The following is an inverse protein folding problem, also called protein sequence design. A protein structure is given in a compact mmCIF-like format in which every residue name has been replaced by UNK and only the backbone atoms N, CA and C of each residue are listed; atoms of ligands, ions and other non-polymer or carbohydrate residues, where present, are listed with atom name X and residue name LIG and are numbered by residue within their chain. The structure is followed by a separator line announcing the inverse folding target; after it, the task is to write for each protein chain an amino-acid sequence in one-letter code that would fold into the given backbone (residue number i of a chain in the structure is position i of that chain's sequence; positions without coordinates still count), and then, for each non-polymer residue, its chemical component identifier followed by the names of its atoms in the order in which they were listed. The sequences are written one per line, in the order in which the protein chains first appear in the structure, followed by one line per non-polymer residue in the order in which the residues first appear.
data_IF_267192432795
#
_entry.id   IF_267192432795
#
_cell.length_a   1.000
_cell.length_b   1.000
_cell.length_c   1.000
_cell.angle_alpha   90.00
_cell.angle_beta   90.00
_cell.angle_gamma   90.00
#
_symmetry.space_group_name_H-M   'P 1'
#
loop_
_entity.id
_entity.type
_entity.pdbx_description
1 polymer ?
#
# COMPACT_ATOMS: atom_id res chain seq x y z
N UNK A 1 -13.21 -0.67 14.69
CA UNK A 1 -13.44 -0.93 16.00
C UNK A 1 -12.57 -2.92 16.11
N UNK A 2 -11.70 -2.98 16.52
CA UNK A 2 -11.33 -4.19 17.00
C UNK A 2 -11.20 -4.51 18.28
N UNK A 3 -11.47 -5.98 18.38
CA UNK A 3 -10.97 -7.15 19.45
C UNK A 3 -9.86 -7.80 19.17
N UNK A 4 -9.73 -8.77 20.59
CA UNK A 4 -8.95 -9.94 20.30
C UNK A 4 -9.75 -11.07 19.74
N UNK A 5 -10.94 -10.88 19.34
CA UNK A 5 -11.90 -11.95 18.93
C UNK A 5 -12.28 -11.81 16.82
N UNK A 6 -12.76 -10.22 16.74
CA UNK A 6 -12.90 -9.99 15.79
C UNK A 6 -13.33 -8.50 15.99
N UNK A 7 -13.75 -8.05 14.95
CA UNK A 7 -14.04 -6.30 14.70
C UNK A 7 -15.28 -5.99 13.40
N UNK A 8 -15.04 -4.90 12.81
CA UNK A 8 -16.03 -4.32 12.07
C UNK A 8 -14.96 -3.40 11.20
N UNK A 9 -15.30 -3.97 9.97
CA UNK A 9 -14.54 -3.13 8.90
C UNK A 9 -15.09 -2.11 8.50
N UNK A 10 -14.92 -1.01 7.69
CA UNK A 10 -15.40 -0.24 7.16
C UNK A 10 -14.81 -0.64 5.29
N UNK A 11 -15.42 -0.79 4.88
CA UNK A 11 -15.31 -1.26 3.19
C UNK A 11 -16.27 -1.36 2.61
N UNK A 12 -15.80 -0.75 1.54
CA UNK A 12 -16.93 -0.84 0.38
C UNK A 12 -16.41 -1.27 -1.24
N UNK A 13 -16.80 -2.07 -1.87
CA UNK A 13 -18.10 -3.22 -1.65
C UNK A 13 -17.70 -3.88 -0.44
N UNK A 14 -18.43 -4.45 0.23
CA UNK A 14 -18.24 -5.78 0.90
C UNK A 14 -17.56 -7.37 0.35
N UNK A 15 -16.92 -7.50 1.50
CA UNK A 15 -15.93 -9.06 0.37
C UNK A 15 -17.79 -10.09 1.12
N UNK A 16 -17.33 -11.03 0.24
CA UNK A 16 -18.24 -12.36 0.42
C UNK A 16 -18.21 -12.97 1.69
N UNK A 17 -19.27 -13.23 2.54
CA UNK A 17 -19.29 -13.41 4.02
C UNK A 17 -18.76 -15.33 3.79
N UNK A 18 -17.73 -15.42 4.47
CA UNK A 18 -17.04 -16.78 4.67
C UNK A 18 -16.02 -17.08 4.50
N UNK A 19 -16.03 -15.58 3.30
CA UNK A 19 -14.29 -15.31 3.23
C UNK A 19 -12.66 -15.43 4.07
N UNK A 20 -12.00 -16.21 4.32
CA UNK A 20 -11.07 -16.00 4.99
C UNK A 20 -10.34 -15.24 4.18
N UNK A 21 -9.98 -13.98 5.02
CA UNK A 21 -8.79 -12.84 4.70
C UNK A 21 -7.45 -12.58 5.37
N UNK A 22 -6.70 -12.44 4.89
CA UNK A 22 -5.20 -11.75 5.73
C UNK A 22 -5.48 -10.25 5.80
N UNK A 23 -5.78 -10.15 7.13
CA UNK A 23 -5.79 -8.81 7.91
C UNK A 23 -4.54 -7.75 8.60
N UNK A 24 -4.29 -7.17 8.17
CA UNK A 24 -2.99 -6.29 8.64
C UNK A 24 -3.73 -4.63 9.53
N UNK A 25 -3.29 -4.31 10.74
CA UNK A 25 -3.84 -3.59 11.54
C UNK A 25 -2.05 -2.86 11.95
N UNK A 26 -2.34 -1.56 11.83
CA UNK A 26 -0.96 -0.65 12.09
C UNK A 26 -1.62 -0.24 13.38
N UNK A 27 -0.97 -0.60 14.67
CA UNK A 27 -0.92 -0.05 16.00
C UNK A 27 0.22 0.27 16.79
N UNK A 28 0.03 1.09 17.56
CA UNK A 28 0.58 1.93 18.70
C UNK A 28 2.30 1.10 18.63
N UNK A 29 2.10 -0.32 18.86
CA UNK A 29 2.99 -1.21 19.58
C UNK A 29 3.49 -1.71 17.94
N UNK A 30 3.48 -1.60 16.80
CA UNK A 30 3.82 -1.80 15.64
C UNK A 30 2.34 -3.19 14.86
N UNK A 31 2.38 -3.12 13.58
CA UNK A 31 1.92 -4.01 12.74
C UNK A 31 1.63 -5.32 13.06
N UNK A 32 -0.04 -5.81 13.56
CA UNK A 32 -0.55 -6.91 13.86
C UNK A 32 -0.89 -7.48 12.39
N UNK A 33 -0.62 -8.75 12.62
CA UNK A 33 -1.26 -9.39 10.84
C UNK A 33 -1.70 -10.71 11.70
N UNK A 34 -3.52 -11.13 11.13
CA UNK A 34 -3.83 -12.29 11.48
C UNK A 34 -4.62 -12.94 10.10
N UNK A 35 -5.14 -13.72 10.18
CA UNK A 35 -6.57 -14.52 9.46
C UNK A 35 -7.42 -13.74 10.01
N UNK A 36 -8.74 -14.03 9.02
CA UNK A 36 -9.82 -13.30 9.54
C UNK A 36 -11.35 -13.77 8.94
N UNK A 37 -12.16 -14.70 8.91
CA UNK A 37 -13.36 -14.95 8.59
C UNK A 37 -14.50 -13.68 8.34
N UNK A 38 -14.88 -13.54 7.24
CA UNK A 38 -15.61 -11.89 7.02
C UNK A 38 -16.70 -12.90 7.19
N UNK A 39 -17.56 -12.11 7.68
CA UNK A 39 -19.07 -12.07 8.54
C UNK A 39 -20.16 -11.55 7.33
N UNK A 40 -21.47 -11.53 7.49
CA UNK A 40 -22.46 -10.84 6.95
C UNK A 40 -22.36 -9.36 7.35
N UNK A 41 -22.21 -8.72 6.06
CA UNK A 41 -22.37 -6.97 6.10
C UNK A 41 -23.43 -6.67 7.10
N UNK A 42 -23.08 -5.78 8.05
CA UNK A 42 -24.26 -5.38 8.79
C UNK A 42 -25.07 -4.44 7.81
N UNK A 43 -24.01 -3.26 6.88
CA UNK A 43 -23.91 -2.02 6.23
C UNK A 43 -23.76 -2.47 4.56
N UNK A 44 -23.69 -1.44 3.70
CA UNK A 44 -22.72 -1.71 2.47
C UNK A 44 -21.41 -1.27 2.14
N UNK A 45 -21.13 -0.18 4.11
CA UNK A 45 -19.90 0.34 4.13
C UNK A 45 -19.29 -0.30 5.39
N UNK A 46 -19.88 -1.19 6.23
CA UNK A 46 -19.25 -2.07 7.46
C UNK A 46 -19.59 -3.33 7.26
N UNK A 47 -18.31 -4.58 7.27
CA UNK A 47 -18.48 -5.24 7.51
C UNK A 47 -17.84 -6.22 8.91
N UNK A 48 -18.48 -7.08 10.04
CA UNK A 48 -17.91 -7.64 10.90
C UNK A 48 -16.90 -8.47 10.31
N UNK A 49 -16.06 -8.81 11.00
CA UNK A 49 -15.20 -10.25 11.17
C UNK A 49 -14.73 -10.96 12.29
N UNK A 50 -14.46 -11.87 12.35
CA UNK A 50 -13.71 -12.80 13.55
C UNK A 50 -12.81 -13.31 12.62
N UNK A 51 -11.62 -13.03 14.01
CA UNK A 51 -9.97 -13.88 13.76
C UNK A 51 -10.37 -15.35 13.77
N UNK A 52 -9.57 -16.42 12.64
CA UNK A 52 -9.21 -17.76 12.61
C UNK A 52 -7.82 -18.28 13.37
N UNK A 53 -7.10 -17.41 12.60
CA UNK A 53 -5.50 -16.95 13.26
C UNK A 53 -5.30 -16.23 13.69
N UNK A 54 -4.64 -15.87 14.71
CA UNK A 54 -3.89 -14.52 15.50
C UNK A 54 -2.42 -15.08 16.03
N UNK A 55 -1.84 -14.81 15.45
CA UNK A 55 0.04 -15.21 16.15
C UNK A 55 -0.11 -14.67 17.68
N UNK A 56 0.70 -15.43 18.26
CA UNK A 56 0.71 -15.09 19.71
C UNK A 56 1.23 -13.84 19.97
N UNK A 57 2.52 -13.48 19.14
CA UNK A 57 2.95 -12.24 19.42
C UNK A 57 2.14 -11.03 18.94
N UNK A 58 1.49 -11.06 17.49
CA UNK A 58 0.36 -10.32 17.66
C UNK A 58 -0.80 -10.17 18.07
N UNK A 59 -1.32 -11.28 18.77
CA UNK A 59 -2.07 -10.65 20.10
C UNK A 59 -1.68 -10.38 20.94
N UNK A 60 -0.56 -10.29 21.71
CA UNK A 60 0.21 -9.51 22.36
C UNK A 60 0.05 -8.23 21.98
N UNK A 61 0.73 -8.04 20.60
CA UNK A 61 0.78 -6.50 20.41
C UNK A 61 -0.40 -5.69 20.14
N UNK A 62 -1.81 -6.46 19.61
CA UNK A 62 -3.11 -6.22 19.54
C UNK A 62 -3.83 -6.04 21.24
N UNK A 63 -3.67 -6.94 21.63
CA UNK A 63 -4.00 -6.32 23.20
C UNK A 63 -3.41 -5.01 24.08
N UNK A 64 -1.99 -5.20 23.72
CA UNK A 64 -1.67 -4.28 24.29
C UNK A 64 -1.80 -3.39 23.79
N UNK A 65 -2.07 -2.78 22.30
CA UNK A 65 -2.60 -1.69 21.67
C UNK A 65 -4.33 -1.16 22.49
N UNK A 66 -5.02 -2.22 22.77
CA UNK A 66 -6.15 -2.11 22.83
C UNK A 66 -6.29 -1.15 24.45
N UNK A 67 -5.26 -1.86 25.02
CA UNK A 67 -5.41 -0.96 26.98
C UNK A 67 -4.86 0.02 26.62
N UNK A 68 -3.86 0.49 25.33
CA UNK A 68 -3.33 1.65 25.81
C UNK A 68 -4.55 2.80 24.83
N UNK A 69 -5.53 2.01 24.17
CA UNK A 69 -6.30 3.07 23.82
C UNK A 69 -7.36 3.30 24.93
N UNK A 70 -7.49 2.27 25.86
CA UNK A 70 -8.97 2.61 27.03
C UNK A 70 -7.91 3.75 27.64
N UNK A 71 -6.40 3.67 27.69
CA UNK A 71 -5.81 4.85 28.61
C UNK A 71 -5.00 5.86 27.96
N UNK A 72 -5.64 6.75 27.33
CA UNK A 72 -4.90 7.47 26.19
C UNK A 72 -3.50 8.46 27.15
N UNK A 73 -2.50 8.35 27.00
CA UNK A 73 -1.43 8.60 27.33
C UNK A 73 -0.49 9.02 26.08
N UNK A 74 -1.06 10.45 25.84
CA UNK A 74 0.10 11.36 24.99
C UNK A 74 -0.43 11.90 23.43
N UNK A 75 0.01 12.24 22.99
CA UNK A 75 -0.58 13.03 21.74
C UNK A 75 -0.52 11.53 20.58
N UNK A 76 -1.71 11.36 19.84
CA UNK A 76 -2.13 10.44 19.21
C UNK A 76 -1.69 10.34 17.52
N UNK A 77 -1.17 11.64 17.78
CA UNK A 77 -0.78 11.90 16.16
C UNK A 77 0.75 12.09 15.88
N UNK A 78 1.83 11.84 16.45
CA UNK A 78 3.30 11.81 16.06
C UNK A 78 3.45 10.56 15.79
N UNK A 79 2.74 9.08 15.67
CA UNK A 79 2.80 8.13 15.50
C UNK A 79 1.99 8.04 14.26
N UNK A 80 1.18 8.58 14.00
CA UNK A 80 0.83 8.57 12.61
C UNK A 80 1.67 9.02 11.32
N UNK A 81 2.07 9.55 11.68
CA UNK A 81 3.15 10.68 10.80
C UNK A 81 4.21 10.01 11.04
N UNK A 82 4.62 9.41 11.74
CA UNK A 82 5.84 8.34 11.55
C UNK A 82 5.68 7.22 11.00
N UNK A 83 4.77 6.51 11.01
CA UNK A 83 3.80 5.44 9.92
C UNK A 83 3.97 6.09 8.98
N UNK A 84 2.95 7.74 8.11
CA UNK A 84 2.67 7.30 6.78
C UNK A 84 4.21 7.93 6.40
N UNK A 85 5.25 8.41 6.86
CA UNK A 85 6.22 8.98 6.26
C UNK A 85 6.65 7.28 5.92
N UNK A 86 7.12 6.36 6.81
CA UNK A 86 7.31 5.36 6.41
C UNK A 86 6.73 4.02 5.29
N UNK A 87 5.69 4.22 5.05
CA UNK A 87 4.52 3.76 4.27
C UNK A 87 5.13 4.75 2.56
N UNK A 88 5.23 5.91 2.69
CA UNK A 88 5.33 6.59 1.82
C UNK A 88 7.13 6.56 0.97
N UNK A 89 7.95 5.83 2.31
CA UNK A 89 9.37 5.45 1.68
C UNK A 89 9.37 4.39 1.22
N UNK A 90 8.15 3.54 0.67
CA UNK A 90 7.83 2.24 0.60
C UNK A 90 7.64 2.38 -1.23
N UNK A 91 6.79 3.58 -1.24
CA UNK A 91 6.69 4.13 -3.05
C UNK A 91 8.37 3.39 -3.51
N UNK A 92 7.83 2.24 -4.37
CA UNK A 92 9.11 2.61 -5.36
C UNK A 92 9.84 3.65 -6.23
N UNK A 93 10.90 3.98 -6.58
CA UNK A 93 11.28 4.83 -6.88
C UNK A 93 11.08 5.06 -8.55
N UNK A 94 9.95 6.02 -8.37
CA UNK A 94 9.34 6.57 -9.86
C UNK A 94 11.12 6.59 -10.65
N UNK A 95 10.84 5.81 -11.78
CA UNK A 95 12.11 5.52 -12.23
C UNK A 95 11.79 7.30 -13.22
N UNK A 96 12.45 8.24 -12.77
CA UNK A 96 13.18 9.30 -13.29
C UNK A 96 13.64 8.81 -14.61
N UNK A 97 13.13 8.81 -15.74
CA UNK A 97 13.57 8.58 -16.88
C UNK A 97 14.61 9.85 -16.81
N UNK A 98 16.11 9.25 -17.05
CA UNK A 98 16.51 10.20 -17.02
C UNK A 98 17.28 10.60 -18.00
N UNK A 99 16.96 11.91 -18.15
CA UNK A 99 17.08 13.37 -18.66
C UNK A 99 17.87 12.83 -20.22
N UNK A 100 19.00 11.98 -19.31
CA UNK A 100 20.34 11.55 -20.47
C UNK A 100 19.53 10.49 -21.80
N UNK A 101 18.58 9.73 -21.25
CA UNK A 101 17.59 8.98 -22.49
C UNK A 101 17.10 9.43 -23.33
N UNK A 102 16.09 10.76 -22.99
CA UNK A 102 15.57 11.95 -24.12
C UNK A 102 17.12 12.64 -24.92
N UNK A 103 18.26 12.58 -24.50
CA UNK A 103 18.69 13.28 -25.29
C UNK A 103 19.51 12.38 -26.08
N UNK A 104 20.32 10.75 -25.45
CA UNK A 104 20.46 10.02 -26.83
C UNK A 104 19.56 9.25 -27.92
N UNK A 105 17.72 9.51 -27.91
CA UNK A 105 16.74 9.56 -28.74
C UNK A 105 16.55 10.12 -29.46
N UNK A 106 17.00 12.21 -29.30
CA UNK A 106 17.31 12.98 -29.98
C UNK A 106 18.08 13.07 -31.12
N UNK A 107 19.55 12.50 -30.14
CA UNK A 107 20.62 12.24 -31.48
C UNK A 107 20.56 10.90 -32.08
N UNK A 108 20.12 10.31 -32.30
CA UNK A 108 20.01 9.35 -33.35
C UNK A 108 18.99 9.91 -34.29
N UNK A 109 18.04 10.09 -33.75
CA UNK A 109 17.26 10.87 -34.92
C UNK A 109 17.44 11.78 -35.88
N UNK A 110 18.67 12.62 -35.37
CA UNK A 110 19.31 13.59 -36.20
C UNK A 110 19.66 13.03 -36.75
N UNK A 111 20.82 12.15 -37.02
CA UNK A 111 21.80 11.22 -37.29
C UNK A 111 21.34 10.90 -38.45
N UNK A 112 20.06 10.13 -38.20
CA UNK A 112 19.32 8.81 -38.98
C UNK A 112 18.42 9.78 -40.24
N UNK A 113 18.53 11.26 -39.88
CA UNK A 113 17.74 12.44 -40.64
C UNK A 113 18.64 12.45 -41.77
N UNK A 114 20.05 13.16 -40.94
CA UNK A 114 21.01 13.48 -42.33
C UNK A 114 21.86 12.41 -42.55
N UNK A 115 22.07 10.82 -43.04
CA UNK A 115 22.13 9.98 -43.74
C UNK A 115 21.06 9.84 -44.64
N UNK A 116 20.07 9.80 -44.28
CA UNK A 116 18.61 9.93 -45.57
C UNK A 116 18.91 10.83 -46.66
N UNK A 117 19.68 11.95 -45.96
CA UNK A 117 19.19 13.22 -46.54
C UNK A 117 20.52 13.23 -47.84
N UNK A 118 21.72 12.66 -46.98
CA UNK A 118 22.88 12.55 -47.79
C UNK A 118 22.46 11.18 -48.89
N UNK A 119 22.06 10.46 -48.76
CA UNK A 119 21.79 9.19 -49.15
C UNK A 119 20.75 9.53 -50.98
N UNK A 120 19.97 10.22 -50.12
CA UNK A 120 19.06 11.00 -51.28
C UNK A 120 19.17 12.08 -52.28
N UNK A 121 20.10 12.86 -51.85
CA UNK A 121 21.07 13.81 -53.11
C UNK A 121 22.05 13.53 -53.96
N UNK A 122 22.66 12.46 -53.29
CA UNK A 122 23.80 11.52 -53.94
C UNK A 122 23.26 10.43 -55.03
N UNK A 123 22.01 9.91 -54.59
CA UNK A 123 21.62 8.88 -55.48
C UNK A 123 20.23 9.69 -56.66
N UNK A 124 19.79 10.34 -56.47
CA UNK A 124 19.23 11.04 -57.60
C UNK A 124 19.79 12.18 -58.00
N UNK A 125 20.74 12.29 -57.96
CA UNK A 125 21.54 12.98 -59.45
C UNK A 125 22.52 11.97 -60.12
#
# INVERSE_FOLDING_TARGET
MVSLTGGLLGMSPPVHQGSVVKLMFITSNGPVTGSAEMLSPVTRSQQPFRFVTLPGEAQRRLQSAIQASLYPKGPHEEWIEKYRAAINQVQPPRRRMSRFMLGTLALGLLGLASTLYVLHVHFLK
#
